data_IF_716617273903
#
_entry.id   IF_716617273903
#
_cell.length_a   1.000
_cell.length_b   1.000
_cell.length_c   1.000
_cell.angle_alpha   90.00
_cell.angle_beta   90.00
_cell.angle_gamma   90.00
#
_symmetry.space_group_name_H-M   'P 1'
#
loop_
_entity.id
_entity.type
_entity.pdbx_description
1 polymer ?
#
# COMPACT_ATOMS: atom_id res chain seq x y z
N UNK A 1 56.13 45.77 -10.30
CA UNK A 1 54.50 45.85 -10.70
C UNK A 1 53.87 44.65 -11.10
N UNK A 2 54.52 43.33 -11.81
CA UNK A 2 53.53 42.57 -12.32
C UNK A 2 53.62 41.39 -10.82
N UNK A 3 54.34 41.46 -9.80
CA UNK A 3 53.93 40.54 -8.90
C UNK A 3 52.81 41.00 -7.82
N UNK A 4 52.32 42.60 -7.97
CA UNK A 4 51.09 42.73 -6.95
C UNK A 4 50.25 43.22 -7.63
N UNK A 5 49.96 42.87 -8.97
CA UNK A 5 49.44 42.39 -9.77
C UNK A 5 48.52 40.77 -9.75
N UNK A 6 49.43 40.03 -9.65
CA UNK A 6 50.05 38.37 -9.34
C UNK A 6 48.70 38.25 -8.31
N UNK A 7 49.17 38.85 -6.97
CA UNK A 7 48.54 38.09 -5.95
C UNK A 7 47.59 39.12 -5.71
N UNK A 8 47.25 40.15 -6.50
CA UNK A 8 45.33 40.79 -6.35
C UNK A 8 45.24 39.68 -7.10
N UNK A 9 45.27 39.12 -8.02
CA UNK A 9 44.62 38.15 -9.23
C UNK A 9 44.04 36.84 -8.44
N UNK A 10 45.12 36.83 -7.37
CA UNK A 10 45.07 35.05 -6.57
C UNK A 10 43.89 35.59 -5.71
N UNK A 11 44.24 36.43 -5.50
CA UNK A 11 43.01 36.61 -4.16
C UNK A 11 41.69 37.62 -4.67
N UNK A 12 41.60 38.21 -5.47
CA UNK A 12 40.55 38.12 -6.39
C UNK A 12 39.96 36.75 -6.80
N UNK A 13 40.30 35.87 -7.48
CA UNK A 13 39.90 34.51 -7.73
C UNK A 13 39.58 33.42 -6.34
N UNK A 14 39.98 33.87 -5.48
CA UNK A 14 39.80 33.35 -4.24
C UNK A 14 38.24 33.94 -3.84
N UNK A 15 38.32 35.16 -3.91
CA UNK A 15 36.75 36.00 -3.33
C UNK A 15 35.95 35.95 -4.29
N UNK A 16 36.22 35.57 -5.56
CA UNK A 16 34.96 35.08 -6.50
C UNK A 16 34.47 34.06 -6.54
N UNK A 17 35.57 33.06 -6.05
CA UNK A 17 35.37 30.77 -6.10
C UNK A 17 34.00 31.61 -4.35
N UNK A 18 34.66 32.11 -3.18
CA UNK A 18 33.79 32.16 -2.15
C UNK A 18 32.26 33.00 -2.31
N UNK A 19 32.12 34.06 -3.00
CA UNK A 19 30.92 34.55 -3.69
C UNK A 19 30.15 33.77 -4.83
N UNK A 20 30.73 32.66 -5.08
CA UNK A 20 30.29 31.73 -6.10
C UNK A 20 29.72 30.37 -5.29
N UNK A 21 30.48 30.40 -3.89
CA UNK A 21 30.01 29.20 -3.24
C UNK A 21 28.88 29.57 -2.05
N UNK A 22 29.19 31.05 -2.22
CA UNK A 22 28.06 31.37 -1.33
C UNK A 22 26.42 31.87 -2.05
N UNK A 23 26.55 32.32 -3.23
CA UNK A 23 25.49 31.99 -4.09
C UNK A 23 24.76 30.83 -4.50
N UNK A 24 25.80 29.49 -4.62
CA UNK A 24 24.92 28.30 -4.75
C UNK A 24 24.00 27.91 -3.30
N UNK A 25 24.86 28.21 -2.12
CA UNK A 25 24.37 27.90 -0.68
C UNK A 25 23.30 28.86 -0.45
N UNK A 26 23.17 30.21 -0.90
CA UNK A 26 21.80 30.84 -0.82
C UNK A 26 20.89 30.49 -2.15
N UNK A 27 21.22 29.86 -2.90
CA UNK A 27 20.33 29.51 -3.81
C UNK A 27 19.40 28.37 -3.37
N UNK A 28 20.18 27.67 -2.75
CA UNK A 28 19.60 26.50 -2.24
C UNK A 28 18.51 26.98 -1.17
N UNK A 29 19.40 27.42 -0.06
CA UNK A 29 18.47 27.78 0.89
C UNK A 29 16.88 28.70 0.74
N UNK A 30 16.97 29.35 -0.52
CA UNK A 30 15.89 30.23 -0.65
C UNK A 30 15.29 28.96 -1.71
N UNK A 31 15.54 28.43 -2.54
CA UNK A 31 14.89 27.60 -2.98
C UNK A 31 14.50 26.45 -1.94
N UNK A 32 14.51 25.71 -1.44
CA UNK A 32 14.43 25.31 0.05
C UNK A 32 12.84 25.32 0.60
N UNK A 33 13.41 26.89 0.53
CA UNK A 33 11.94 27.59 1.57
C UNK A 33 11.13 27.73 0.99
N UNK A 34 11.12 28.14 -0.70
CA UNK A 34 10.12 28.47 -1.78
C UNK A 34 9.12 26.77 -1.78
N UNK A 35 9.94 25.71 -1.87
CA UNK A 35 9.57 24.38 -1.63
C UNK A 35 9.27 24.25 -0.87
N UNK A 36 9.30 24.28 0.65
CA UNK A 36 8.64 24.15 1.94
C UNK A 36 7.26 24.81 1.84
N UNK A 37 7.48 25.94 1.59
CA UNK A 37 6.21 27.00 1.64
C UNK A 37 5.60 26.91 0.90
N UNK A 38 5.53 26.61 -0.75
CA UNK A 38 4.50 25.86 -1.79
C UNK A 38 5.13 24.18 -2.57
N UNK A 39 4.75 23.55 -1.98
CA UNK A 39 4.77 21.93 -1.82
C UNK A 39 4.16 21.67 -3.16
N UNK A 40 3.08 22.57 -3.39
CA UNK A 40 2.26 22.00 -4.78
C UNK A 40 2.97 22.40 -6.13
N UNK A 41 4.02 23.18 -6.15
CA UNK A 41 4.84 23.41 -6.89
C UNK A 41 5.50 22.42 -8.31
N UNK A 42 6.24 21.53 -6.97
CA UNK A 42 6.65 19.91 -7.77
C UNK A 42 5.74 18.85 -7.21
N UNK A 43 4.83 19.34 -6.42
CA UNK A 43 3.92 17.85 -6.17
C UNK A 43 2.48 18.42 -6.65
N UNK A 44 2.18 18.73 -7.81
CA UNK A 44 0.95 18.70 -8.06
C UNK A 44 -0.16 17.61 -7.72
N UNK A 45 -1.22 18.00 -6.80
CA UNK A 45 -1.66 17.07 -6.44
C UNK A 45 -2.82 16.40 -7.58
N UNK A 46 -2.72 14.92 -7.16
CA UNK A 46 -3.72 14.07 -7.67
C UNK A 46 -4.70 14.23 -7.94
N UNK A 47 -5.30 15.01 -8.98
CA UNK A 47 -6.72 14.30 -9.61
C UNK A 47 -7.29 13.01 -9.40
N UNK A 48 -8.05 12.48 -8.96
CA UNK A 48 -8.35 11.30 -8.41
C UNK A 48 -10.07 10.97 -9.35
N UNK A 49 -9.92 10.05 -10.29
CA UNK A 49 -10.72 10.20 -11.48
C UNK A 49 -12.20 9.65 -10.45
N UNK A 50 -12.11 9.12 -9.65
CA UNK A 50 -13.23 8.16 -8.55
C UNK A 50 -12.92 8.98 -7.15
N UNK A 51 -13.73 8.66 -6.31
CA UNK A 51 -13.87 9.16 -5.38
C UNK A 51 -14.64 7.57 -4.51
N UNK A 52 -13.63 7.36 -3.33
CA UNK A 52 -13.72 6.17 -2.75
C UNK A 52 -14.15 6.38 -0.84
N UNK A 53 -15.43 6.31 -0.50
CA UNK A 53 -15.77 6.40 0.64
C UNK A 53 -15.43 5.17 1.76
N UNK A 54 -15.69 3.91 0.87
CA UNK A 54 -15.73 3.03 1.61
C UNK A 54 -14.88 1.81 0.93
N UNK A 55 -13.55 1.59 1.50
CA UNK A 55 -12.96 0.28 0.68
C UNK A 55 -13.29 -0.82 2.14
N UNK A 56 -13.78 -1.84 1.27
CA UNK A 56 -13.49 -3.30 2.07
C UNK A 56 -12.39 -3.96 2.07
N UNK A 57 -11.34 -3.83 3.16
CA UNK A 57 -10.38 -4.26 3.56
C UNK A 57 -10.05 -5.89 3.36
N UNK A 58 -9.35 -6.84 2.29
CA UNK A 58 -9.39 -8.00 2.22
C UNK A 58 -10.71 -8.48 1.58
N UNK A 59 -11.69 -7.65 0.66
CA UNK A 59 -12.81 -8.41 0.64
C UNK A 59 -13.94 -7.93 1.61
N UNK A 60 -13.64 -7.46 3.33
CA UNK A 60 -14.55 -7.32 4.24
C UNK A 60 -14.07 -8.20 5.39
N UNK A 61 -13.23 -8.53 5.58
CA UNK A 61 -12.11 -9.02 6.65
C UNK A 61 -12.65 -8.83 7.86
N UNK A 62 -13.47 -10.19 8.48
CA UNK A 62 -13.90 -10.16 9.82
C UNK A 62 -15.67 -10.40 9.76
N UNK A 63 -16.23 -10.05 8.73
CA UNK A 63 -17.88 -10.04 8.62
C UNK A 63 -17.66 -11.60 7.81
N UNK A 64 -16.71 -11.73 6.82
CA UNK A 64 -16.64 -13.43 6.33
C UNK A 64 -15.08 -13.05 6.09
N UNK A 65 -14.71 -14.63 5.70
CA UNK A 65 -13.21 -15.25 5.29
C UNK A 65 -12.90 -14.45 4.72
N UNK A 66 -11.52 -13.77 4.60
CA UNK A 66 -11.14 -12.76 4.08
C UNK A 66 -10.40 -13.11 2.82
N UNK A 67 -10.09 -12.49 1.67
CA UNK A 67 -9.56 -12.79 0.57
C UNK A 67 -10.59 -14.45 -0.22
N UNK A 68 -11.85 -14.20 0.27
CA UNK A 68 -12.83 -15.29 -0.41
C UNK A 68 -13.74 -14.64 -1.34
N UNK A 69 -14.22 -15.57 -2.21
CA UNK A 69 -15.42 -14.95 -2.92
C UNK A 69 -16.71 -14.81 -1.95
N UNK A 70 -16.75 -15.49 -1.36
CA UNK A 70 -18.33 -14.62 -0.41
C UNK A 70 -18.26 -13.87 0.21
N UNK A 71 -16.43 -13.61 0.76
CA UNK A 71 -16.63 -11.63 1.02
C UNK A 71 -16.61 -10.67 0.18
N UNK A 72 -15.93 -11.18 -1.05
CA UNK A 72 -16.26 -9.82 -1.89
C UNK A 72 -17.53 -10.00 -2.15
N UNK A 73 -18.37 -11.04 -2.45
CA UNK A 73 -19.86 -11.08 -2.71
C UNK A 73 -20.64 -10.22 -1.35
N UNK A 74 -20.68 -10.38 -0.20
CA UNK A 74 -21.19 -9.41 0.93
C UNK A 74 -20.44 -8.54 0.49
N UNK A 75 -18.93 -8.00 0.87
CA UNK A 75 -18.96 -6.04 0.53
C UNK A 75 -19.77 -5.76 -0.53
N UNK A 76 -19.77 -6.43 -1.77
CA UNK A 76 -20.67 -5.73 -3.12
C UNK A 76 -22.19 -5.53 -2.92
N UNK A 77 -22.81 -6.59 -1.99
CA UNK A 77 -24.11 -6.92 -1.51
C UNK A 77 -24.26 -5.23 -0.38
N UNK A 78 -22.93 -5.23 0.63
CA UNK A 78 -23.20 -4.07 1.02
C UNK A 78 -22.89 -2.65 0.71
N UNK A 79 -22.74 -2.81 -0.91
CA UNK A 79 -22.57 -1.24 -1.15
C UNK A 79 -21.19 -0.81 -1.15
N UNK A 80 -20.11 -1.75 -1.51
CA UNK A 80 -18.71 -1.06 -1.19
C UNK A 80 -18.29 -0.32 -2.16
N UNK A 81 -17.84 0.63 -2.24
CA UNK A 81 -17.06 1.20 -3.30
C UNK A 81 -16.07 0.21 -4.22
N UNK A 82 -15.34 -0.06 -3.14
CA UNK A 82 -14.00 -0.80 -3.79
C UNK A 82 -13.37 -2.29 -2.70
N UNK A 83 -13.20 -3.02 -3.80
CA UNK A 83 -12.86 -4.23 -2.68
C UNK A 83 -10.86 -4.20 -2.80
N UNK A 84 -10.57 -4.06 -1.70
CA UNK A 84 -8.65 -4.50 -1.55
C UNK A 84 -8.79 -5.89 -1.46
N UNK A 85 -7.20 -6.62 -2.10
CA UNK A 85 -7.25 -7.96 -2.31
C UNK A 85 -5.59 -7.42 -2.45
N UNK A 86 -5.02 -8.73 -1.10
CA UNK A 86 -3.72 -9.38 -1.21
C UNK A 86 -3.52 -10.38 -2.36
N UNK A 87 -2.44 -10.16 -3.14
CA UNK A 87 -1.86 -11.04 -3.86
C UNK A 87 -0.22 -11.64 -3.64
N UNK A 88 -0.34 -12.88 -3.84
CA UNK A 88 1.04 -13.34 -3.78
C UNK A 88 1.18 -13.97 -4.95
N UNK A 89 2.62 -14.83 -5.15
CA UNK A 89 3.20 -15.65 -6.70
C UNK A 89 3.67 -16.55 -5.85
N UNK A 90 3.12 -17.76 -5.93
CA UNK A 90 3.62 -19.07 -6.25
C UNK A 90 5.43 -19.00 -7.11
N UNK A 91 5.80 -20.53 -6.56
CA UNK A 91 7.13 -20.75 -7.41
C UNK A 91 7.27 -20.77 -8.84
N UNK A 92 5.41 -21.19 -9.24
CA UNK A 92 5.68 -21.66 -10.85
C UNK A 92 4.72 -19.93 -11.29
N UNK A 93 5.08 -19.04 -10.34
CA UNK A 93 4.63 -17.89 -11.16
C UNK A 93 2.60 -17.74 -11.34
N UNK A 94 2.38 -18.32 -10.41
CA UNK A 94 0.63 -18.58 -9.94
C UNK A 94 -0.09 -17.22 -9.12
N UNK A 95 -0.74 -16.22 -9.72
CA UNK A 95 -0.80 -15.24 -8.77
C UNK A 95 -1.94 -16.06 -7.90
N UNK A 96 -2.08 -16.08 -6.91
CA UNK A 96 -3.03 -16.50 -5.55
C UNK A 96 -3.09 -15.07 -4.28
N UNK A 97 -4.49 -14.80 -4.06
CA UNK A 97 -4.97 -14.52 -3.72
C UNK A 97 -4.98 -14.85 -1.89
N UNK A 98 -4.31 -14.44 -1.11
CA UNK A 98 -3.72 -14.47 0.51
C UNK A 98 -3.46 -13.41 1.07
N UNK A 99 -3.80 -12.93 2.01
CA UNK A 99 -2.43 -11.64 2.63
C UNK A 99 -1.24 -11.97 3.39
N UNK A 100 -1.40 -13.78 3.87
CA UNK A 100 0.10 -13.63 4.72
C UNK A 100 1.00 -14.68 3.35
N UNK A 101 2.40 -14.49 3.27
CA UNK A 101 2.90 -15.60 2.99
C UNK A 101 3.01 -16.88 3.62
N UNK A 102 3.00 -17.33 4.42
CA UNK A 102 2.72 -18.23 5.22
C UNK A 102 0.80 -18.45 5.57
N UNK A 103 0.98 -19.98 5.19
CA UNK A 103 -0.48 -20.07 5.12
C UNK A 103 -0.44 -21.04 6.52
N UNK A 104 0.04 -21.29 7.43
CA UNK A 104 0.10 -21.86 8.81
C UNK A 104 -1.70 -21.06 9.43
N UNK A 105 -1.75 -19.61 9.36
CA UNK A 105 -2.69 -19.04 9.94
C UNK A 105 -4.40 -19.70 9.12
N UNK A 106 -4.52 -19.43 8.27
CA UNK A 106 -5.89 -19.57 7.41
C UNK A 106 -6.09 -21.45 6.75
N UNK A 107 -5.04 -22.19 6.78
CA UNK A 107 -5.08 -23.26 6.04
C UNK A 107 -4.79 -24.29 6.79
N UNK A 108 -3.87 -24.35 8.24
CA UNK A 108 -3.11 -24.95 9.62
C UNK A 108 -2.08 -25.60 8.57
N UNK A 109 -1.97 -25.82 7.46
CA UNK A 109 -0.17 -26.09 7.11
C UNK A 109 0.75 -24.83 7.10
N UNK A 110 1.90 -25.58 7.63
CA UNK A 110 3.18 -24.55 7.63
C UNK A 110 3.95 -24.63 6.02
N UNK A 111 3.23 -23.84 5.46
CA UNK A 111 4.12 -23.39 3.90
C UNK A 111 4.10 -21.97 3.39
N UNK A 112 4.58 -22.17 2.90
CA UNK A 112 4.81 -20.47 2.23
C UNK A 112 4.34 -20.42 0.47
N UNK A 113 3.92 -19.38 0.03
CA UNK A 113 3.38 -19.61 -1.01
C UNK A 113 4.46 -19.59 -2.17
N UNK A 114 5.48 -18.64 -1.95
CA UNK A 114 6.44 -18.39 -2.54
C UNK A 114 7.01 -19.77 -2.95
N UNK A 115 7.32 -20.43 -2.09
CA UNK A 115 8.58 -21.56 -2.26
C UNK A 115 7.58 -22.58 -2.40
N UNK A 116 5.82 -22.52 -3.33
CA UNK A 116 5.62 -24.09 -3.14
C UNK A 116 4.88 -23.94 -4.72
N UNK A 117 4.41 -24.81 -5.36
CA UNK A 117 3.77 -24.78 -6.63
C UNK A 117 2.12 -24.39 -6.31
N UNK A 118 1.08 -24.03 -7.05
CA UNK A 118 0.02 -23.74 -7.32
C UNK A 118 -0.87 -25.15 -6.86
N UNK A 119 -0.17 -26.30 -7.27
CA UNK A 119 -1.26 -27.40 -7.39
C UNK A 119 -0.86 -28.13 -6.22
N UNK A 120 0.01 -27.48 -5.46
CA UNK A 120 0.27 -27.99 -3.87
C UNK A 120 -0.03 -27.12 -2.86
N UNK A 121 -1.00 -26.28 -3.18
CA UNK A 121 -1.16 -25.40 -1.87
C UNK A 121 -2.31 -25.94 -1.29
N UNK A 122 -2.48 -25.79 0.11
CA UNK A 122 -3.18 -26.62 1.03
C UNK A 122 -5.03 -25.83 0.71
N UNK A 123 -5.70 -26.49 0.88
CA UNK A 123 -7.19 -25.64 1.15
C UNK A 123 -7.66 -24.92 2.05
N UNK A 124 -8.19 -24.04 2.30
CA UNK A 124 -8.65 -23.09 3.56
C UNK A 124 -9.32 -23.77 4.69
N UNK A 125 -9.12 -23.76 5.93
CA UNK A 125 -10.21 -24.04 6.83
C UNK A 125 -11.50 -23.74 6.62
N UNK A 126 -11.55 -24.57 7.59
CA UNK A 126 -13.42 -24.40 7.38
C UNK A 126 -13.72 -22.94 8.45
N UNK A 127 -13.08 -23.10 9.20
CA UNK A 127 -13.85 -21.85 10.39
C UNK A 127 -12.27 -21.19 10.41
N UNK A 128 -12.25 -20.06 9.32
CA UNK A 128 -10.64 -19.04 9.54
C UNK A 128 -11.73 -17.71 10.40
N UNK A 129 -11.89 -18.24 12.09
CA UNK A 129 -11.64 -17.53 13.08
C UNK A 129 -12.50 -16.33 13.49
N UNK A 130 -13.84 -16.47 12.29
CA UNK A 130 -14.59 -14.86 12.07
C UNK A 130 -15.33 -14.61 13.63
N UNK A 131 -15.49 -13.44 13.82
CA UNK A 131 -16.03 -12.52 14.82
C UNK A 131 -17.10 -13.84 15.34
N UNK A 132 -17.40 -14.29 15.91
CA UNK A 132 -18.00 -15.16 16.68
C UNK A 132 -20.23 -14.72 16.74
N UNK A 133 -19.75 -13.16 17.32
CA UNK A 133 -21.14 -12.56 16.69
C UNK A 133 -21.76 -12.77 15.80
N UNK A 134 -20.81 -12.63 14.75
CA UNK A 134 -21.12 -12.27 13.22
C UNK A 134 -21.52 -13.51 12.43
N UNK A 135 -20.41 -14.90 13.02
CA UNK A 135 -21.37 -16.01 12.48
C UNK A 135 -22.82 -16.94 13.19
N UNK A 136 -23.44 -16.28 14.43
CA UNK A 136 -24.42 -16.42 14.50
C UNK A 136 -25.50 -15.63 14.21
N UNK A 137 -25.29 -14.54 14.12
CA UNK A 137 -26.18 -13.55 13.20
C UNK A 137 -26.90 -14.20 11.50
N UNK A 138 -25.46 -14.86 10.99
CA UNK A 138 -25.83 -15.57 9.70
C UNK A 138 -26.50 -16.91 9.63
N UNK A 139 -25.99 -18.00 10.65
CA UNK A 139 -26.76 -19.45 11.03
C UNK A 139 -28.36 -18.99 11.40
N UNK A 140 -28.38 -17.63 11.99
CA UNK A 140 -30.17 -17.51 12.33
C UNK A 140 -30.69 -16.77 10.75
N UNK A 141 -30.21 -16.10 10.06
CA UNK A 141 -30.45 -16.11 8.65
C UNK A 141 -30.78 -16.79 7.74
N UNK A 142 -30.35 -17.77 8.12
CA UNK A 142 -29.56 -19.20 6.77
C UNK A 142 -31.27 -20.04 7.47
N UNK A 143 -31.21 -20.16 8.49
CA UNK A 143 -32.17 -20.74 9.27
C UNK A 143 -33.84 -20.34 8.71
N UNK A 144 -33.80 -18.72 9.30
CA UNK A 144 -35.31 -18.60 8.72
C UNK A 144 -35.65 -18.43 7.09
N UNK A 145 -34.20 -18.39 6.01
CA UNK A 145 -35.10 -18.30 5.05
C UNK A 145 -35.17 -20.61 4.47
N UNK A 146 -34.91 -20.45 5.22
CA UNK A 146 -35.26 -22.56 4.87
C UNK A 146 -36.83 -22.67 5.64
N UNK A 147 -36.98 -22.29 6.76
CA UNK A 147 -38.43 -21.80 7.01
C UNK A 147 -39.81 -21.19 6.15
N UNK A 148 -39.35 -20.68 5.20
CA UNK A 148 -40.06 -20.08 3.81
C UNK A 148 -40.15 -20.92 2.67
N UNK A 149 -40.08 -21.63 2.76
CA UNK A 149 -40.28 -23.04 1.85
C UNK A 149 -41.40 -23.93 1.58
#
# INVERSE_FOLDING_TARGET
MLVLNFFISIKNHDMLTMYVIASIFGGYIASSLILFKFPNLIHKRKKLKFFCQHISHRGGAGEYAENTLSAFENAVKQGTDMLEIDLHLTKDEKVVVSHDNNLLRVTGVDVNISDSNYKDLPLLKRDIGLNKDISLNFNSKKTSRNSKK
#
